data_IF_970759843992
#
_entry.id   IF_970759843992
#
_cell.length_a   1.000
_cell.length_b   1.000
_cell.length_c   1.000
_cell.angle_alpha   90.00
_cell.angle_beta   90.00
_cell.angle_gamma   90.00
#
_symmetry.space_group_name_H-M   'P 1'
#
loop_
_entity.id
_entity.type
_entity.pdbx_description
1 polymer ?
#
# COMPACT_ATOMS: atom_id res chain seq x y z
N UNK A 1 3.38 -11.80 -63.67
CA UNK A 1 4.52 -11.29 -63.27
C UNK A 1 4.61 -10.24 -61.99
N UNK A 2 5.01 -11.47 -60.69
CA UNK A 2 4.74 -11.01 -59.44
C UNK A 2 5.95 -10.05 -58.87
N UNK A 3 5.97 -8.80 -58.46
CA UNK A 3 7.50 -8.24 -58.06
C UNK A 3 7.76 -9.20 -56.48
N UNK A 4 8.86 -9.22 -56.35
CA UNK A 4 9.67 -9.85 -55.52
C UNK A 4 10.10 -9.02 -54.68
N UNK A 5 9.72 -7.76 -54.83
CA UNK A 5 9.99 -6.91 -53.42
C UNK A 5 8.92 -7.01 -52.82
N UNK A 6 7.22 -7.37 -53.35
CA UNK A 6 6.35 -6.95 -52.40
C UNK A 6 5.89 -8.66 -51.45
N UNK A 7 6.80 -9.55 -52.16
CA UNK A 7 6.48 -10.51 -51.55
C UNK A 7 7.32 -10.79 -49.90
N UNK A 8 9.11 -10.17 -50.15
CA UNK A 8 9.89 -10.08 -49.16
C UNK A 8 9.00 -8.58 -48.03
N UNK A 9 8.25 -7.80 -48.37
CA UNK A 9 7.87 -6.64 -47.52
C UNK A 9 6.79 -7.30 -46.81
N UNK A 10 5.85 -8.55 -47.29
CA UNK A 10 4.56 -9.13 -46.80
C UNK A 10 5.21 -10.06 -46.01
N UNK A 11 6.57 -10.70 -46.18
CA UNK A 11 7.16 -12.26 -45.41
C UNK A 11 7.13 -10.88 -43.90
N UNK A 12 7.95 -9.85 -44.06
CA UNK A 12 8.66 -9.32 -42.55
C UNK A 12 7.31 -8.94 -42.01
N UNK A 13 6.33 -8.26 -42.64
CA UNK A 13 5.60 -8.07 -41.76
C UNK A 13 4.21 -9.00 -41.22
N UNK A 14 4.14 -10.19 -41.84
CA UNK A 14 3.93 -11.59 -40.78
C UNK A 14 4.64 -11.74 -39.75
N UNK A 15 6.41 -11.83 -39.85
CA UNK A 15 6.54 -12.58 -38.65
C UNK A 15 6.93 -10.99 -38.12
N UNK A 16 6.75 -9.87 -37.80
CA UNK A 16 6.50 -9.17 -36.93
C UNK A 16 5.34 -8.62 -36.08
N UNK A 17 4.18 -9.18 -36.49
CA UNK A 17 2.83 -9.30 -36.15
C UNK A 17 2.69 -10.67 -35.24
N UNK A 18 3.34 -11.57 -35.77
CA UNK A 18 3.57 -13.00 -34.61
C UNK A 18 4.26 -13.11 -33.63
N UNK A 19 5.37 -11.65 -33.25
CA UNK A 19 6.28 -11.45 -32.25
C UNK A 19 5.52 -10.83 -31.43
N UNK A 20 4.57 -9.69 -31.90
CA UNK A 20 4.24 -8.90 -31.70
C UNK A 20 3.06 -9.29 -30.74
N UNK A 21 2.32 -10.22 -30.95
CA UNK A 21 1.16 -11.23 -30.44
C UNK A 21 1.70 -12.16 -29.76
N UNK A 22 2.69 -13.25 -29.65
CA UNK A 22 3.85 -14.05 -28.55
C UNK A 22 3.96 -13.03 -27.46
N UNK A 23 4.45 -11.91 -27.97
CA UNK A 23 4.70 -11.30 -26.49
C UNK A 23 3.67 -10.68 -25.82
N UNK A 24 2.52 -10.05 -26.00
CA UNK A 24 1.65 -10.12 -25.69
C UNK A 24 0.71 -10.85 -24.79
N UNK A 25 0.73 -12.30 -25.17
CA UNK A 25 -0.02 -13.74 -24.32
C UNK A 25 1.04 -14.13 -23.53
N UNK A 26 2.55 -13.79 -23.42
CA UNK A 26 3.60 -14.09 -22.45
C UNK A 26 3.34 -12.72 -20.97
N UNK A 27 3.24 -12.01 -21.61
CA UNK A 27 3.02 -10.51 -20.18
C UNK A 27 1.58 -11.04 -19.77
N UNK A 28 0.61 -11.67 -20.51
CA UNK A 28 -0.80 -11.74 -19.68
C UNK A 28 -0.38 -13.11 -18.97
N UNK A 29 0.22 -13.98 -19.66
CA UNK A 29 0.51 -14.93 -18.74
C UNK A 29 1.57 -14.72 -17.53
N UNK A 30 2.30 -14.34 -17.39
CA UNK A 30 3.19 -13.41 -16.40
C UNK A 30 2.35 -12.92 -15.02
N UNK A 31 1.31 -12.25 -15.38
CA UNK A 31 -0.15 -11.56 -14.78
C UNK A 31 -1.44 -12.71 -14.29
N UNK A 32 -1.57 -13.56 -15.06
CA UNK A 32 -2.60 -14.56 -14.57
C UNK A 32 -2.59 -15.91 -14.36
N UNK A 33 -1.05 -16.69 -14.00
CA UNK A 33 -0.27 -17.58 -13.78
C UNK A 33 -0.55 -18.12 -12.77
N UNK A 34 -1.05 -17.47 -11.29
CA UNK A 34 -1.42 -18.00 -10.01
C UNK A 34 -1.73 -18.74 -10.00
N UNK A 35 -1.17 -20.40 -9.97
CA UNK A 35 -2.38 -21.73 -9.59
C UNK A 35 -3.08 -21.44 -8.60
N UNK A 36 -4.89 -21.49 -8.86
CA UNK A 36 -5.62 -21.07 -7.69
C UNK A 36 -5.14 -21.66 -6.93
N UNK A 37 -5.29 -21.35 -5.82
CA UNK A 37 -5.36 -22.21 -4.51
C UNK A 37 -6.86 -22.04 -4.27
N UNK A 38 -7.59 -23.19 -3.76
CA UNK A 38 -8.84 -23.46 -3.87
C UNK A 38 -9.41 -22.25 -2.75
N UNK A 39 -10.53 -21.68 -3.41
CA UNK A 39 -11.81 -20.96 -2.75
C UNK A 39 -12.19 -20.94 -1.85
N UNK A 40 -11.48 -21.26 -0.36
CA UNK A 40 -11.74 -20.66 0.08
C UNK A 40 -11.87 -18.77 0.91
N UNK A 41 -13.19 -18.56 0.48
CA UNK A 41 -13.58 -17.20 0.98
C UNK A 41 -12.32 -16.54 2.62
N UNK A 42 -11.77 -15.55 2.12
CA UNK A 42 -10.82 -14.83 3.40
C UNK A 42 -11.42 -15.03 4.30
N UNK A 43 -11.54 -16.21 5.40
CA UNK A 43 -12.30 -15.38 6.73
C UNK A 43 -11.01 -14.67 7.56
N UNK A 44 -11.56 -13.23 7.32
CA UNK A 44 -10.12 -12.17 8.65
C UNK A 44 -10.41 -12.63 9.70
N UNK A 45 -9.41 -13.85 10.05
CA UNK A 45 -9.17 -14.27 11.25
C UNK A 45 -9.12 -13.11 12.17
N UNK A 46 -8.24 -11.60 11.37
CA UNK A 46 -8.69 -10.43 12.37
C UNK A 46 -9.34 -10.38 13.50
N UNK A 47 -10.71 -10.81 13.32
CA UNK A 47 -12.21 -10.43 13.89
C UNK A 47 -12.44 -11.24 14.96
N UNK A 48 -11.61 -12.55 15.16
CA UNK A 48 -11.31 -13.30 16.34
C UNK A 48 -10.19 -13.14 16.73
N UNK A 49 -9.79 -12.04 17.48
CA UNK A 49 -8.29 -11.94 18.24
C UNK A 49 -8.64 -12.64 19.45
N UNK A 50 -8.34 -13.84 19.88
CA UNK A 50 -8.67 -14.37 20.99
C UNK A 50 -8.94 -13.68 22.08
N UNK A 51 -10.70 -13.50 23.32
CA UNK A 51 -10.76 -12.79 23.64
C UNK A 51 -10.04 -12.80 25.54
N UNK A 52 -8.64 -14.02 24.96
CA UNK A 52 -7.84 -14.01 26.22
C UNK A 52 -6.80 -12.71 26.42
N UNK A 53 -6.39 -11.43 25.77
CA UNK A 53 -6.04 -10.46 25.67
C UNK A 53 -6.26 -9.83 26.72
N UNK A 54 -7.33 -9.97 27.51
CA UNK A 54 -7.69 -9.34 28.98
C UNK A 54 -6.97 -9.22 30.17
N UNK A 55 -5.72 -7.82 30.03
CA UNK A 55 -5.30 -7.26 31.31
C UNK A 55 -4.85 -7.93 31.69
N UNK A 56 -3.02 -8.66 31.64
CA UNK A 56 -2.49 -8.86 32.29
C UNK A 56 -1.96 -6.90 33.28
N UNK A 57 -2.33 -7.25 34.31
CA UNK A 57 -1.53 -6.51 35.78
C UNK A 57 -0.18 -5.85 35.29
N UNK A 58 -0.59 -4.52 35.27
CA UNK A 58 0.44 -3.71 35.06
C UNK A 58 1.06 -3.72 36.44
N UNK A 59 2.53 -4.52 37.01
CA UNK A 59 3.30 -4.26 38.01
C UNK A 59 3.91 -2.92 37.84
N UNK A 60 4.11 -2.26 38.72
CA UNK A 60 4.39 -0.67 38.46
C UNK A 60 5.96 -0.80 39.18
N UNK A 61 6.36 -0.25 37.77
CA UNK A 61 7.66 -0.24 37.99
C UNK A 61 8.52 0.80 38.23
N UNK A 62 9.34 0.88 39.20
CA UNK A 62 10.52 1.65 40.41
C UNK A 62 10.59 3.03 39.77
N UNK A 63 10.17 3.88 40.99
CA UNK A 63 10.51 5.03 40.64
C UNK A 63 11.69 5.59 40.20
N UNK A 64 12.60 6.34 39.00
CA UNK A 64 13.95 6.87 38.80
C UNK A 64 14.18 7.96 39.97
N UNK A 65 15.40 7.88 40.56
CA UNK A 65 16.19 8.92 41.48
C UNK A 65 16.93 9.82 40.51
N UNK A 66 16.62 11.13 41.57
CA UNK A 66 16.87 12.58 40.65
C UNK A 66 18.03 12.65 40.42
N UNK A 67 19.56 12.70 39.64
CA UNK A 67 20.52 13.11 39.02
C UNK A 67 20.59 14.95 39.04
N UNK A 68 21.81 14.71 40.19
CA UNK A 68 21.74 16.17 39.79
C UNK A 68 22.79 16.96 38.71
N UNK A 69 22.33 18.18 38.44
CA UNK A 69 22.73 19.30 37.71
C UNK A 69 24.04 19.75 37.99
N UNK A 70 25.25 19.22 36.75
CA UNK A 70 26.21 19.73 37.13
C UNK A 70 26.46 21.29 35.74
N UNK A 71 27.15 21.93 36.18
CA UNK A 71 26.77 23.48 35.65
C UNK A 71 27.91 23.27 34.37
N UNK A 72 27.37 24.40 33.07
CA UNK A 72 28.02 24.43 31.74
C UNK A 72 29.24 25.08 32.03
N UNK A 73 30.25 25.04 31.48
CA UNK A 73 31.72 25.19 30.87
C UNK A 73 31.38 26.33 30.04
N UNK A 74 32.14 27.67 30.48
CA UNK A 74 32.21 29.18 29.70
C UNK A 74 33.27 28.81 28.48
N UNK A 75 32.37 29.75 27.72
CA UNK A 75 32.14 30.04 26.05
C UNK A 75 34.03 30.59 25.41
N UNK A 76 34.27 29.72 25.14
CA UNK A 76 35.51 30.33 23.81
C UNK A 76 35.25 31.11 22.97
N UNK A 77 35.83 32.48 23.01
CA UNK A 77 35.44 33.61 21.43
C UNK A 77 35.91 32.91 20.18
N UNK A 78 35.31 32.82 19.04
CA UNK A 78 35.27 32.38 18.23
C UNK A 78 36.33 33.05 17.15
N UNK A 79 37.34 32.88 16.36
CA UNK A 79 37.79 34.06 14.91
C UNK A 79 36.98 34.14 14.08
N UNK A 80 37.60 35.61 13.87
CA UNK A 80 37.02 36.36 12.85
C UNK A 80 37.59 35.54 11.75
N UNK A 81 36.72 34.94 10.88
CA UNK A 81 36.97 34.85 9.40
C UNK A 81 36.54 35.74 8.77
N UNK A 82 37.28 36.29 7.50
CA UNK A 82 36.98 37.20 6.52
C UNK A 82 36.86 36.59 5.74
N UNK A 83 35.53 36.58 5.02
CA UNK A 83 34.56 35.48 4.09
C UNK A 83 34.52 36.43 2.87
N UNK A 84 35.11 36.36 1.81
CA UNK A 84 35.18 36.56 0.39
C UNK A 84 33.31 35.92 0.42
N UNK A 85 32.94 37.24 -0.25
CA UNK A 85 31.64 37.08 -0.78
C UNK A 85 31.00 36.37 -2.21
N UNK A 86 31.46 34.93 -2.24
CA UNK A 86 30.98 34.58 -3.37
C UNK A 86 29.11 34.98 -3.62
N UNK A 87 28.44 35.49 -4.05
CA UNK A 87 27.42 35.92 -4.83
C UNK A 87 26.68 34.67 -5.09
N UNK A 88 26.17 33.53 -4.92
CA UNK A 88 25.47 32.49 -5.37
C UNK A 88 24.42 32.78 -6.12
N UNK A 89 24.11 33.38 -7.25
CA UNK A 89 22.79 33.45 -7.84
C UNK A 89 22.12 32.00 -7.39
N UNK A 90 20.71 32.73 -6.64
CA UNK A 90 19.92 31.33 -6.17
C UNK A 90 18.60 31.31 -7.21
N UNK A 91 18.46 30.68 -7.84
CA UNK A 91 17.70 29.76 -8.99
C UNK A 91 16.54 29.33 -8.49
N UNK A 92 15.40 30.70 -8.18
CA UNK A 92 14.23 29.76 -7.69
C UNK A 92 14.08 28.27 -8.02
N UNK A 93 13.67 27.46 -7.25
CA UNK A 93 13.49 26.53 -7.75
C UNK A 93 12.31 26.25 -8.02
N UNK A 94 11.82 25.48 -9.63
CA UNK A 94 10.95 25.30 -10.61
C UNK A 94 10.44 24.81 -9.65
N UNK A 95 8.46 24.99 -9.41
CA UNK A 95 7.64 24.72 -8.69
C UNK A 95 7.65 23.05 -8.73
N UNK A 96 7.72 22.02 -8.72
CA UNK A 96 7.59 20.51 -8.42
C UNK A 96 5.72 20.57 -8.98
N UNK A 97 5.95 20.09 -10.37
CA UNK A 97 4.29 19.86 -10.44
C UNK A 97 3.49 18.78 -9.40
N UNK A 98 2.48 19.97 -8.73
CA UNK A 98 1.66 19.13 -7.29
C UNK A 98 1.64 17.69 -8.23
N UNK A 99 2.04 16.44 -7.85
CA UNK A 99 1.17 15.21 -8.14
C UNK A 99 0.03 15.15 -7.70
N UNK A 100 -0.58 14.27 -8.91
CA UNK A 100 -2.19 13.89 -8.45
C UNK A 100 -2.56 13.78 -6.88
N UNK A 101 -2.88 14.18 -6.37
CA UNK A 101 -3.84 13.46 -5.27
C UNK A 101 -5.23 13.22 -5.61
N UNK A 102 -6.22 12.28 -4.81
CA UNK A 102 -7.44 11.65 -5.58
C UNK A 102 -7.93 11.85 -4.06
N UNK A 103 -7.85 12.47 -3.23
CA UNK A 103 -8.47 13.29 -2.11
C UNK A 103 -10.02 13.81 -2.13
N UNK A 104 -9.63 14.69 -3.53
CA UNK A 104 -10.98 15.66 -3.77
C UNK A 104 -11.37 14.97 -4.96
N UNK A 105 -11.41 13.94 -5.30
CA UNK A 105 -11.94 12.81 -6.24
C UNK A 105 -12.37 11.71 -6.27
N UNK A 106 -12.76 11.48 -5.04
CA UNK A 106 -13.75 10.28 -4.20
C UNK A 106 -15.16 10.25 -4.96
N UNK A 107 -15.58 9.46 -5.56
CA UNK A 107 -16.90 9.45 -6.65
C UNK A 107 -17.95 7.64 -6.42
N UNK A 108 -19.17 8.13 -5.90
CA UNK A 108 -20.61 7.31 -6.01
C UNK A 108 -20.31 6.62 -5.27
N UNK A 109 -19.64 6.82 -4.53
CA UNK A 109 -19.92 5.90 -3.31
C UNK A 109 -21.24 5.95 -2.69
N UNK A 110 -22.30 6.68 -2.61
CA UNK A 110 -23.47 6.83 -2.21
C UNK A 110 -24.38 5.99 -3.03
N UNK A 111 -24.10 5.26 -4.14
CA UNK A 111 -24.83 4.33 -4.54
C UNK A 111 -24.60 2.65 -3.96
N UNK A 112 -23.81 2.75 -2.99
CA UNK A 112 -23.21 1.62 -1.83
C UNK A 112 -24.60 2.31 -1.37
N UNK A 113 -25.08 2.43 -0.96
CA UNK A 113 -26.53 3.43 0.22
C UNK A 113 -25.85 2.72 1.96
N UNK A 114 -24.49 2.54 1.79
CA UNK A 114 -24.05 2.65 3.38
C UNK A 114 -23.09 3.85 3.52
N UNK A 115 -22.33 4.77 2.70
CA UNK A 115 -21.54 5.93 2.91
C UNK A 115 -21.18 6.92 1.51
N UNK A 116 -21.61 7.88 2.16
CA UNK A 116 -21.04 9.19 1.25
C UNK A 116 -19.83 9.02 0.93
N UNK A 117 -19.55 10.12 -0.55
CA UNK A 117 -18.20 10.35 -0.77
C UNK A 117 -17.79 11.42 0.33
N UNK A 118 -18.25 12.26 1.09
CA UNK A 118 -17.61 12.88 1.94
C UNK A 118 -17.19 12.04 3.03
N UNK A 119 -17.98 11.36 3.76
CA UNK A 119 -17.75 10.88 4.30
C UNK A 119 -16.94 9.25 4.27
N UNK A 120 -16.59 9.23 3.11
CA UNK A 120 -15.24 8.44 2.39
C UNK A 120 -14.10 9.44 2.91
N UNK A 121 -14.22 10.78 2.07
CA UNK A 121 -13.02 11.49 1.88
C UNK A 121 -12.70 12.12 3.52
N UNK A 122 -13.59 12.35 4.89
CA UNK A 122 -13.26 12.53 6.43
C UNK A 122 -12.60 11.23 6.70
N UNK A 123 -13.09 10.22 6.46
CA UNK A 123 -12.54 8.96 6.95
C UNK A 123 -10.93 8.96 6.65
N UNK A 124 -10.66 9.02 5.33
CA UNK A 124 -9.54 9.07 4.37
C UNK A 124 -8.57 9.79 4.92
N UNK A 125 -8.87 11.08 5.86
CA UNK A 125 -8.28 12.36 6.10
C UNK A 125 -7.52 11.95 7.60
N UNK A 126 -8.79 11.28 8.55
CA UNK A 126 -8.70 11.12 9.69
C UNK A 126 -7.51 9.60 10.19
N UNK A 127 -7.41 8.61 8.70
CA UNK A 127 -6.67 7.86 9.01
C UNK A 127 -5.71 7.37 8.40
N UNK A 128 -5.21 7.85 7.22
CA UNK A 128 -3.92 7.52 6.84
C UNK A 128 -3.58 9.05 6.42
N UNK A 129 -2.52 9.15 6.39
CA UNK A 129 -1.21 10.32 5.47
C UNK A 129 -2.11 10.64 4.26
N UNK A 130 -2.17 11.89 4.19
CA UNK A 130 -2.39 12.33 2.47
C UNK A 130 -1.70 12.39 2.24
N UNK A 131 0.34 12.00 1.73
CA UNK A 131 0.53 11.93 0.58
C UNK A 131 0.55 10.39 0.00
N UNK A 132 -0.33 9.46 0.94
CA UNK A 132 -0.22 8.52 0.83
C UNK A 132 -1.55 8.03 -0.07
N UNK A 133 -1.93 9.10 -0.59
CA UNK A 133 -3.13 9.75 -2.00
C UNK A 133 -2.40 10.18 -2.86
N UNK A 134 -0.73 10.28 -2.86
CA UNK A 134 0.08 11.18 -4.07
C UNK A 134 -0.19 9.39 -5.49
N UNK A 135 0.34 10.76 -6.51
CA UNK A 135 -0.19 9.72 -7.60
C UNK A 135 -0.96 9.08 -8.02
N UNK A 136 -1.82 9.25 -7.01
CA UNK A 136 -3.64 8.94 -7.03
C UNK A 136 -4.62 9.60 -7.94
N UNK A 137 -5.33 9.15 -9.19
CA UNK A 137 -6.03 10.26 -10.15
C UNK A 137 -7.61 9.84 -9.58
N UNK A 138 -8.14 8.64 -8.95
CA UNK A 138 -9.46 8.70 -8.65
C UNK A 138 -9.39 7.97 -7.84
N UNK A 139 -10.71 7.56 -6.32
CA UNK A 139 -11.50 6.62 -6.18
C UNK A 139 -12.47 6.47 -5.94
N UNK A 140 -13.61 5.48 -7.21
CA UNK A 140 -14.39 5.22 -7.26
C UNK A 140 -15.49 3.94 -6.89
N UNK A 141 -16.57 4.58 -6.55
CA UNK A 141 -17.36 2.63 -5.75
C UNK A 141 -17.95 2.46 -7.45
N UNK A 142 -18.61 1.54 -7.51
CA UNK A 142 -18.60 1.10 -8.68
C UNK A 142 -19.87 -0.12 -8.17
N UNK A 143 -21.11 0.00 -8.79
CA UNK A 143 -22.24 -0.59 -8.07
C UNK A 143 -22.73 -1.94 -8.62
N UNK A 144 -22.03 -2.40 -9.69
CA UNK A 144 -21.81 -3.32 -10.56
C UNK A 144 -20.70 -3.83 -10.85
N UNK A 145 -20.12 -5.12 -10.13
CA UNK A 145 -19.10 -5.87 -10.60
C UNK A 145 -18.80 -5.77 -12.07
N UNK A 146 -17.59 -5.19 -12.62
CA UNK A 146 -17.51 -5.59 -14.11
C UNK A 146 -17.18 -7.48 -14.04
N UNK A 147 -18.25 -7.93 -15.21
CA UNK A 147 -18.06 -9.56 -15.62
C UNK A 147 -17.08 -10.13 -15.64
N UNK A 148 -15.86 -9.17 -16.30
CA UNK A 148 -14.97 -9.63 -16.14
C UNK A 148 -13.41 -9.85 -15.19
N UNK A 149 -13.98 -9.63 -14.00
CA UNK A 149 -13.04 -9.86 -12.64
C UNK A 149 -13.38 -11.22 -12.15
N UNK A 150 -14.28 -11.39 -12.16
CA UNK A 150 -15.01 -12.86 -11.58
C UNK A 150 -15.50 -12.46 -10.24
N UNK A 151 -15.96 -12.96 -9.14
CA UNK A 151 -17.02 -12.79 -8.42
C UNK A 151 -16.36 -12.42 -6.67
N UNK A 152 -14.93 -12.59 -7.23
CA UNK A 152 -14.24 -12.60 -5.42
C UNK A 152 -13.74 -11.12 -5.66
N UNK A 153 -13.37 -10.55 -6.01
CA UNK A 153 -12.71 -9.05 -6.11
C UNK A 153 -14.03 -8.05 -5.86
N UNK A 154 -13.48 -7.79 -4.80
CA UNK A 154 -14.62 -6.58 -3.77
C UNK A 154 -13.80 -4.94 -4.19
N UNK A 155 -12.34 -5.02 -4.60
CA UNK A 155 -11.75 -3.54 -5.28
C UNK A 155 -10.67 -4.08 -6.30
N UNK A 156 -10.09 -2.98 -6.58
CA UNK A 156 -8.40 -3.01 -7.35
C UNK A 156 -8.06 -1.50 -7.43
N UNK A 157 -6.61 -1.29 -7.05
CA UNK A 157 -5.99 -0.24 -7.98
C UNK A 157 -5.44 -0.97 -8.86
N UNK A 158 -5.49 0.13 -10.33
CA UNK A 158 -4.92 -0.21 -11.19
C UNK A 158 -3.69 0.87 -11.56
N UNK A 159 -2.68 0.19 -11.48
CA UNK A 159 -1.48 1.10 -11.68
C UNK A 159 -1.12 2.05 -12.47
N UNK A 160 -1.66 1.30 -14.09
CA UNK A 160 -1.27 2.89 -15.53
C UNK A 160 -2.23 3.55 -15.14
N UNK A 161 -3.42 3.56 -14.58
CA UNK A 161 -4.71 4.92 -14.83
C UNK A 161 -4.32 5.74 -13.19
N UNK A 162 -3.42 4.92 -12.58
CA UNK A 162 -3.80 5.64 -10.63
C UNK A 162 -5.12 5.63 -10.23
N UNK A 163 -5.97 4.30 -10.78
CA UNK A 163 -7.07 4.73 -10.57
C UNK A 163 -7.30 3.54 -9.21
N UNK A 164 -8.26 3.82 -8.14
CA UNK A 164 -8.92 2.76 -6.96
C UNK A 164 -10.41 2.75 -7.38
N UNK A 165 -10.64 1.48 -7.37
CA UNK A 165 -12.10 1.34 -7.61
C UNK A 165 -12.76 0.20 -6.34
N UNK A 166 -13.79 0.14 -5.78
CA UNK A 166 -14.87 -0.70 -4.45
C UNK A 166 -15.80 -0.92 -5.43
N UNK A 167 -15.72 -2.69 -5.79
CA UNK A 167 -16.79 -3.00 -6.19
C UNK A 167 -18.18 -3.23 -5.36
N UNK A 168 -19.30 -3.03 -5.20
CA UNK A 168 -20.60 -4.07 -5.18
C UNK A 168 -19.94 -5.19 -5.20
N UNK A 169 -19.62 -6.34 -4.23
CA UNK A 169 -19.94 -7.45 -4.16
C UNK A 169 -21.14 -8.13 -3.43
N UNK A 170 -22.17 -8.73 -3.82
CA UNK A 170 -23.44 -8.40 -3.23
C UNK A 170 -23.22 -10.04 -2.12
N UNK A 171 -22.30 -10.74 -1.95
CA UNK A 171 -21.65 -11.65 -1.02
C UNK A 171 -21.56 -11.37 0.07
N UNK A 172 -19.92 -10.03 0.06
CA UNK A 172 -18.89 -9.92 0.80
C UNK A 172 -19.23 -8.46 1.43
N UNK A 173 -19.94 -7.77 1.07
CA UNK A 173 -20.03 -5.99 1.50
C UNK A 173 -20.92 -6.04 2.48
N UNK A 174 -20.91 -6.81 3.78
CA UNK A 174 -21.82 -7.04 4.88
C UNK A 174 -22.21 -5.59 5.67
N UNK A 175 -21.57 -4.50 5.53
CA UNK A 175 -21.30 -3.39 6.06
C UNK A 175 -20.65 -2.19 5.53
N UNK A 176 -20.73 -1.02 5.83
CA UNK A 176 -19.30 0.19 6.06
C UNK A 176 -18.27 -0.11 6.38
N UNK A 177 -17.87 -1.17 7.30
CA UNK A 177 -16.22 -1.48 7.85
C UNK A 177 -15.97 -2.38 6.49
N UNK A 178 -16.46 -3.46 5.80
CA UNK A 178 -15.47 -4.08 5.02
C UNK A 178 -15.84 -3.39 3.55
N UNK A 179 -16.43 -2.34 3.31
CA UNK A 179 -16.50 -1.25 2.14
C UNK A 179 -14.99 -0.67 2.41
N UNK A 180 -14.99 0.06 3.94
CA UNK A 180 -13.73 0.36 4.53
C UNK A 180 -12.56 -0.12 4.63
N UNK A 181 -12.58 -1.60 4.62
CA UNK A 181 -11.69 -2.51 4.63
C UNK A 181 -11.07 -2.67 3.69
N UNK A 182 -11.83 -2.61 2.19
CA UNK A 182 -11.51 -3.04 0.79
C UNK A 182 -10.81 -1.62 0.60
N UNK A 183 -11.60 -0.81 0.84
CA UNK A 183 -11.01 0.94 0.41
C UNK A 183 -9.70 0.63 1.10
N UNK A 184 -8.88 0.60 2.08
CA UNK A 184 -7.70 1.25 2.98
C UNK A 184 -7.13 -0.19 1.70
N UNK A 185 -7.32 -1.17 2.06
CA UNK A 185 -6.52 -2.01 1.06
C UNK A 185 -6.27 -1.61 0.03
N UNK A 186 -6.75 -1.39 -1.41
CA UNK A 186 -6.57 -0.74 -2.53
C UNK A 186 -5.65 0.64 -2.46
N UNK A 187 -5.88 1.19 -1.22
CA UNK A 187 -4.64 2.29 -1.04
C UNK A 187 -3.73 2.00 -0.73
N UNK A 188 -3.20 0.82 -0.32
CA UNK A 188 -2.11 0.21 0.29
C UNK A 188 -1.22 -0.05 -0.61
N UNK A 189 -2.26 -0.97 -2.26
CA UNK A 189 -1.60 -1.04 -3.22
C UNK A 189 -1.11 0.08 -4.25
N UNK A 190 -1.56 1.42 -3.79
CA UNK A 190 -1.14 2.53 -4.27
C UNK A 190 0.04 3.33 -3.58
N UNK A 191 0.41 2.76 -2.22
CA UNK A 191 1.38 3.10 -1.73
C UNK A 191 2.50 2.36 -1.95
N UNK A 192 2.41 0.94 -2.09
CA UNK A 192 3.16 0.04 -2.08
C UNK A 192 3.97 0.35 -3.58
N UNK A 193 2.92 0.84 -4.70
CA UNK A 193 3.18 0.93 -6.04
C UNK A 193 4.20 2.20 -6.09
N UNK A 194 3.97 3.37 -5.37
CA UNK A 194 4.86 4.60 -5.01
C UNK A 194 6.24 4.40 -4.72
N UNK A 195 6.48 3.66 -3.33
CA UNK A 195 7.34 2.67 -2.95
C UNK A 195 8.58 2.36 -3.91
N UNK A 196 7.64 1.55 -4.55
CA UNK A 196 8.51 0.55 -5.97
C UNK A 196 9.09 1.68 -6.82
N UNK A 197 8.84 2.65 -6.84
CA UNK A 197 8.74 3.62 -8.26
C UNK A 197 9.98 4.59 -8.01
N UNK A 198 9.82 5.19 -6.41
CA UNK A 198 10.21 6.26 -5.78
C UNK A 198 12.10 5.73 -4.84
N UNK A 199 11.07 4.45 -3.91
CA UNK A 199 12.62 4.11 -3.22
C UNK A 199 12.78 2.46 -3.33
N UNK A 200 13.34 2.35 -4.08
CA UNK A 200 13.51 0.89 -4.16
C UNK A 200 13.88 0.06 -3.17
N UNK A 201 14.54 0.52 -2.12
CA UNK A 201 15.35 0.02 -0.86
C UNK A 201 14.00 -0.34 0.12
N UNK A 202 13.27 0.44 0.10
CA UNK A 202 12.20 -0.18 0.81
C UNK A 202 11.26 -1.15 0.37
N UNK A 203 11.27 -1.53 -0.90
CA UNK A 203 10.73 -2.49 -1.79
C UNK A 203 11.32 -3.21 -1.50
N UNK A 204 12.41 -3.43 -1.53
CA UNK A 204 13.31 -4.78 -1.30
C UNK A 204 13.12 -5.37 -0.12
N UNK A 205 13.63 -4.46 1.32
CA UNK A 205 13.40 -4.59 2.53
C UNK A 205 11.49 -5.30 2.82
N UNK A 206 11.14 -4.76 1.99
CA UNK A 206 9.80 -5.30 2.10
C UNK A 206 9.71 -7.14 1.63
N UNK A 207 10.24 -7.03 0.48
CA UNK A 207 10.45 -8.23 -0.04
C UNK A 207 10.89 -9.23 0.73
N UNK A 208 12.14 -8.82 2.09
CA UNK A 208 12.95 -9.53 2.46
C UNK A 208 11.77 -10.14 4.13
N UNK A 209 11.00 -8.93 4.52
CA UNK A 209 9.62 -9.42 5.42
C UNK A 209 9.10 -10.29 4.99
N UNK A 210 8.02 -9.83 3.67
CA UNK A 210 7.54 -11.12 3.27
C UNK A 210 8.00 -12.67 3.23
N UNK A 211 9.61 -13.09 2.33
CA UNK A 211 10.13 -13.83 2.43
C UNK A 211 10.12 -14.68 4.28
N UNK A 212 10.29 -13.65 5.46
CA UNK A 212 10.41 -14.19 6.61
C UNK A 212 8.82 -14.57 6.95
N UNK A 213 7.94 -13.74 6.60
CA UNK A 213 6.66 -14.42 6.90
C UNK A 213 6.18 -15.55 6.51
N UNK A 214 6.97 -15.80 4.72
CA UNK A 214 6.60 -17.39 4.35
C UNK A 214 7.21 -18.36 5.39
N UNK A 215 8.52 -18.27 5.79
CA UNK A 215 9.27 -18.49 6.91
C UNK A 215 8.65 -19.54 7.58
N UNK A 216 7.91 -17.63 8.50
CA UNK A 216 7.67 -18.16 9.67
C UNK A 216 6.22 -19.29 9.70
N UNK A 217 5.60 -18.75 8.62
CA UNK A 217 4.05 -19.37 8.54
C UNK A 217 4.16 -21.27 8.30
N UNK A 218 5.19 -21.30 7.53
CA UNK A 218 5.16 -22.72 7.25
C UNK A 218 5.68 -23.48 8.89
N UNK A 219 5.94 -22.52 9.49
CA UNK A 219 6.90 -23.32 11.05
C UNK A 219 5.52 -23.14 11.63
N UNK A 220 5.08 -22.13 11.70
CA UNK A 220 4.39 -21.84 13.08
C UNK A 220 2.85 -21.67 12.77
N UNK A 221 2.22 -21.50 11.58
CA UNK A 221 0.66 -21.04 10.80
C UNK A 221 0.94 -19.45 11.13
N UNK A 222 1.91 -18.75 11.67
CA UNK A 222 2.05 -17.19 11.46
C UNK A 222 2.39 -16.45 11.13
N UNK A 223 2.65 -15.08 11.36
CA UNK A 223 3.45 -14.14 10.23
C UNK A 223 2.45 -13.47 8.74
N UNK A 224 1.59 -13.89 8.99
CA UNK A 224 0.44 -12.97 8.04
C UNK A 224 -1.30 -12.45 9.16
N UNK A 225 -1.15 -11.28 8.53
CA UNK A 225 -2.32 -10.83 8.89
C UNK A 225 -3.68 -11.03 9.10
N UNK A 226 -3.48 -12.63 7.20
CA UNK A 226 -4.68 -12.92 6.22
C UNK A 226 -4.46 -13.91 5.82
N UNK A 227 -5.05 -15.13 5.53
CA UNK A 227 -4.94 -15.88 4.28
C UNK A 227 -4.54 -15.46 2.75
N UNK A 228 -5.50 -14.46 2.79
CA UNK A 228 -5.30 -13.20 1.16
C UNK A 228 -3.78 -12.45 1.33
N UNK A 229 -3.05 -12.60 1.92
CA UNK A 229 -2.00 -11.58 2.63
C UNK A 229 -0.66 -12.61 2.13
N UNK A 230 -0.89 -13.73 1.99
CA UNK A 230 -0.25 -15.31 1.69
C UNK A 230 -0.11 -15.82 -0.12
N UNK A 231 -0.74 -14.80 -0.65
CA UNK A 231 -1.06 -14.95 -2.14
C UNK A 231 0.42 -14.33 -2.78
N UNK A 232 0.88 -12.76 -2.72
CA UNK A 232 2.26 -12.75 -3.21
C UNK A 232 2.71 -11.22 -2.37
N UNK A 233 3.97 -11.08 -2.24
CA UNK A 233 4.38 -9.37 -1.35
C UNK A 233 3.68 -8.54 -1.85
N UNK A 234 2.49 -8.59 -2.75
CA UNK A 234 1.81 -7.26 -3.20
C UNK A 234 0.69 -6.85 -2.14
N UNK A 235 -0.51 -8.56 -2.40
CA UNK A 235 -1.27 -8.47 -1.44
C UNK A 235 -1.00 -8.70 0.32
N UNK A 236 0.09 -8.85 0.29
CA UNK A 236 0.69 -8.98 1.84
C UNK A 236 0.98 -7.36 2.53
N UNK A 237 1.44 -6.44 1.58
CA UNK A 237 1.77 -5.37 1.72
C UNK A 237 0.34 -4.91 2.00
N UNK A 238 -0.52 -4.71 0.77
CA UNK A 238 -1.83 -4.06 1.28
C UNK A 238 -2.84 -4.43 2.27
N UNK A 239 -2.36 -5.95 2.82
CA UNK A 239 -3.71 -6.63 3.85
C UNK A 239 -2.70 -6.16 5.19
N UNK A 240 -1.56 -5.73 5.17
CA UNK A 240 -0.63 -5.52 6.21
C UNK A 240 -0.90 -3.96 6.50
N UNK A 241 -1.00 -3.18 5.39
CA UNK A 241 -0.98 -1.77 5.65
C UNK A 241 -2.78 -1.28 6.05
N UNK A 242 -4.02 -2.21 5.18
CA UNK A 242 -5.33 -2.23 6.16
C UNK A 242 -4.64 -2.30 7.28
N UNK A 243 -3.90 -3.66 7.73
CA UNK A 243 -4.24 -4.15 9.47
C UNK A 243 -3.56 -2.87 10.33
N UNK A 244 -2.30 -2.62 9.84
CA UNK A 244 -2.03 -1.25 10.56
C UNK A 244 -2.79 -0.12 11.15
N UNK A 245 -3.66 0.27 9.58
CA UNK A 245 -4.65 1.14 9.82
C UNK A 245 -6.07 1.38 10.96
N UNK A 246 -6.30 -0.21 10.41
CA UNK A 246 -7.95 -0.77 11.07
C UNK A 246 -7.23 -1.50 12.15
N UNK A 247 -6.35 -1.90 12.75
CA UNK A 247 -6.12 -2.46 14.04
C UNK A 247 -4.66 -3.10 14.11
N UNK A 248 -3.87 -2.02 14.51
CA UNK A 248 -2.61 -2.34 14.47
C UNK A 248 -1.96 -3.78 15.54
N UNK A 249 -3.09 -3.23 16.35
CA UNK A 249 -2.37 -4.67 17.64
C UNK A 249 -2.17 -6.39 17.03
N UNK A 250 -3.47 -5.97 16.06
CA UNK A 250 -3.48 -7.48 15.19
C UNK A 250 -2.03 -8.00 14.75
N UNK A 251 -1.87 -6.59 13.77
CA UNK A 251 -0.63 -6.92 13.18
C UNK A 251 0.88 -7.18 14.24
N UNK A 252 0.69 -5.98 15.26
CA UNK A 252 1.93 -6.61 16.27
C UNK A 252 1.92 -7.98 16.45
N UNK A 253 0.88 -8.52 17.00
CA UNK A 253 0.80 -10.17 17.17
C UNK A 253 1.22 -11.17 15.86
N UNK A 254 0.37 -11.01 14.96
CA UNK A 254 0.85 -11.49 13.72
C UNK A 254 2.30 -11.42 13.35
N UNK A 255 3.19 -10.14 13.31
CA UNK A 255 4.35 -10.23 12.73
C UNK A 255 4.80 -8.68 13.41
N UNK A 256 5.78 -8.67 14.51
CA UNK A 256 5.97 -7.14 14.64
C UNK A 256 7.26 -6.61 14.27
N UNK A 257 7.60 -7.45 13.45
CA UNK A 257 8.76 -6.71 12.26
C UNK A 257 8.15 -5.84 11.12
N UNK A 258 6.82 -6.48 10.64
CA UNK A 258 6.04 -5.47 9.58
C UNK A 258 5.49 -4.42 9.95
N UNK A 259 4.80 -4.82 11.48
CA UNK A 259 4.48 -3.14 12.52
C UNK A 259 5.74 -2.56 12.61
N UNK A 260 6.48 -2.98 12.69
CA UNK A 260 7.37 -1.56 12.93
C UNK A 260 8.02 -1.29 11.39
N UNK A 261 7.86 -1.84 10.42
CA UNK A 261 8.50 -1.33 8.92
C UNK A 261 7.11 -0.76 8.69
N UNK A 262 5.76 -0.71 9.15
CA UNK A 262 4.89 -0.09 8.37
C UNK A 262 4.92 1.54 9.24
N UNK A 263 4.99 1.50 10.81
CA UNK A 263 5.70 2.43 11.83
C UNK A 263 6.23 3.42 11.29
N UNK A 264 7.29 3.05 10.86
CA UNK A 264 8.65 3.96 10.96
C UNK A 264 8.91 4.28 9.85
N UNK A 265 8.54 3.47 8.19
CA UNK A 265 9.00 3.65 6.65
C UNK A 265 7.69 4.44 6.29
N UNK A 266 6.57 4.05 6.43
CA UNK A 266 5.20 3.96 5.91
C UNK A 266 4.31 5.20 6.56
N UNK A 267 4.35 4.87 7.66
CA UNK A 267 3.62 5.93 8.70
C UNK A 267 4.44 7.21 9.43
N UNK A 268 5.62 7.13 9.44
CA UNK A 268 6.62 7.85 9.80
C UNK A 268 6.70 8.14 11.36
N UNK A 269 6.01 6.76 11.89
CA UNK A 269 6.08 6.95 13.52
C UNK A 269 4.21 6.93 14.16
N UNK A 270 3.33 7.37 13.08
CA UNK A 270 1.76 7.26 13.78
C UNK A 270 1.41 6.34 13.92
N UNK A 271 0.37 6.16 14.29
CA UNK A 271 -0.66 5.62 14.55
C UNK A 271 -2.20 6.49 14.31
N UNK A 272 -3.01 5.34 13.74
CA UNK A 272 -4.33 6.39 13.48
C UNK A 272 -5.64 5.62 14.03
N UNK A 273 -6.46 6.52 14.77
CA UNK A 273 -7.72 6.16 15.75
C UNK A 273 -8.18 5.95 14.24
N UNK A 274 -8.75 4.93 13.95
CA UNK A 274 -10.18 4.85 12.99
C UNK A 274 -11.86 5.72 13.51
#
# INVERSE_FOLDING_TARGET
>A
MTNPQKIVIAALSLVAITILAGLGCAIAYLFLGSTALPDTEPEIIARQAPAALAEAPLTPTATPQPTTTSLPPTATPEPTATGTRVVTVTVPPTPTPTRANCEDDINNFEASGLITNEQVQDYLRRTIPLDHLENCREIRYIPQQAAAHGTAISGTFIPVYREIYVYANTASLRGVDDLLDTLVHEVGHNVHYNIRRDNFALDVEWSALYQDSLKTYRETGMGFVSTYAQTNKYEDFAETYMAYVRAPEILKYYNLNKYEFMRQHIFNGFEYEP
#
